data_IF_913505659968
#
_entry.id   IF_913505659968
#
_cell.length_a   1.000
_cell.length_b   1.000
_cell.length_c   1.000
_cell.angle_alpha   90.00
_cell.angle_beta   90.00
_cell.angle_gamma   90.00
#
_symmetry.space_group_name_H-M   'P 1'
#
loop_
_entity.id
_entity.type
_entity.pdbx_description
1 polymer ?
#
# COMPACT_ATOMS: atom_id res chain seq x y z
N UNK A 1 -16.19 -10.46 23.74
CA UNK A 1 -15.25 -10.26 22.52
C UNK A 1 -15.32 -11.15 21.65
N UNK A 2 -15.92 -11.17 20.20
CA UNK A 2 -15.05 -12.49 19.32
C UNK A 2 -14.16 -12.35 18.60
N UNK A 3 -12.95 -13.19 19.85
CA UNK A 3 -11.51 -12.59 19.62
C UNK A 3 -11.16 -13.31 18.05
N UNK A 4 -11.86 -14.07 17.35
CA UNK A 4 -11.82 -15.34 16.23
C UNK A 4 -11.48 -14.09 14.91
N UNK A 5 -12.66 -13.58 15.08
CA UNK A 5 -12.68 -12.34 13.65
C UNK A 5 -11.98 -11.68 13.95
N UNK A 6 -10.80 -10.74 14.65
CA UNK A 6 -9.62 -10.23 14.43
C UNK A 6 -8.10 -10.92 13.80
N UNK A 7 -8.24 -12.09 13.75
CA UNK A 7 -7.28 -12.63 13.45
C UNK A 7 -7.57 -13.22 11.86
N UNK A 8 -8.40 -13.11 11.20
CA UNK A 8 -8.88 -13.19 9.97
C UNK A 8 -8.63 -11.70 8.98
N UNK A 9 -8.74 -12.23 7.84
CA UNK A 9 -8.38 -10.31 7.36
C UNK A 9 -9.64 -10.47 7.02
N UNK A 10 -10.03 -9.11 6.46
CA UNK A 10 -11.45 -8.78 5.56
C UNK A 10 -11.44 -9.29 4.29
N UNK A 11 -10.79 -9.56 3.84
CA UNK A 11 -10.73 -10.55 2.63
C UNK A 11 -9.42 -10.62 2.13
N UNK A 12 -9.44 -11.99 1.21
CA UNK A 12 -8.20 -12.36 0.92
C UNK A 12 -8.40 -12.93 -0.56
N UNK A 13 -7.72 -13.06 -1.79
CA UNK A 13 -8.19 -13.78 -2.94
C UNK A 13 -7.22 -13.62 -3.75
N UNK A 14 -6.90 -14.34 -4.93
CA UNK A 14 -6.18 -14.17 -6.01
C UNK A 14 -6.77 -13.86 -7.36
N UNK A 15 -5.74 -13.42 -7.76
CA UNK A 15 -6.41 -13.12 -9.63
C UNK A 15 -5.21 -12.73 -9.90
N UNK A 16 -5.25 -12.25 -10.73
CA UNK A 16 -4.06 -11.87 -11.73
C UNK A 16 -3.36 -10.44 -12.12
N UNK A 17 -2.16 -9.57 -12.17
CA UNK A 17 -1.39 -8.79 -12.34
C UNK A 17 -0.81 -8.63 -12.88
N UNK A 18 -0.31 -7.27 -13.63
CA UNK A 18 0.61 -7.19 -14.65
C UNK A 18 2.06 -7.06 -13.83
N UNK A 19 2.99 -7.97 -14.14
CA UNK A 19 4.72 -8.02 -13.77
C UNK A 19 5.24 -7.33 -14.65
N UNK A 20 5.67 -5.92 -15.02
CA UNK A 20 6.28 -5.03 -15.72
C UNK A 20 7.79 -5.71 -16.12
N UNK A 21 8.39 -6.25 -15.43
CA UNK A 21 9.78 -6.31 -15.14
C UNK A 21 9.90 -8.16 -15.98
N UNK A 22 8.84 -9.07 -15.69
CA UNK A 22 9.24 -10.12 -16.65
C UNK A 22 7.77 -9.67 -18.20
N UNK A 23 6.95 -8.69 -18.14
CA UNK A 23 6.48 -8.24 -18.91
C UNK A 23 5.15 -9.32 -19.43
N UNK A 24 4.88 -9.76 -18.41
CA UNK A 24 3.84 -11.09 -18.59
C UNK A 24 2.70 -10.47 -17.25
N UNK A 25 1.38 -11.44 -17.27
CA UNK A 25 0.20 -11.45 -16.30
C UNK A 25 1.31 -12.46 -15.05
N UNK A 26 1.06 -12.20 -13.83
CA UNK A 26 0.84 -13.44 -12.85
C UNK A 26 0.06 -13.26 -11.61
N UNK A 27 0.28 -14.70 -10.84
CA UNK A 27 -0.93 -14.54 -10.29
C UNK A 27 -0.58 -13.24 -8.52
N UNK A 28 -1.87 -12.90 -8.43
CA UNK A 28 -2.01 -11.59 -7.30
C UNK A 28 -2.73 -12.16 -6.11
N UNK A 29 -2.19 -11.96 -5.52
CA UNK A 29 -2.64 -12.44 -3.82
C UNK A 29 -2.97 -10.66 -3.31
N UNK A 30 -4.10 -10.49 -3.11
CA UNK A 30 -4.59 -9.39 -2.56
C UNK A 30 -5.28 -9.62 -1.19
N UNK A 31 -4.80 -8.87 0.14
CA UNK A 31 -4.98 -9.17 1.29
C UNK A 31 -5.20 -7.87 1.58
N UNK A 32 -7.23 -7.90 2.58
CA UNK A 32 -7.16 -6.77 3.29
C UNK A 32 -7.53 -6.81 4.87
N UNK A 33 -6.15 -6.47 4.99
CA UNK A 33 -5.94 -6.77 6.65
C UNK A 33 -6.75 -5.69 7.15
N UNK A 34 -7.84 -6.41 8.33
CA UNK A 34 -8.45 -5.72 9.71
C UNK A 34 -7.06 -4.61 10.10
N UNK A 35 -7.47 -3.60 10.75
CA UNK A 35 -6.43 -2.27 11.91
C UNK A 35 -7.50 -1.58 12.21
N UNK A 36 -7.09 -0.45 12.82
CA UNK A 36 -7.51 0.41 13.58
C UNK A 36 -8.03 1.43 12.28
N UNK A 37 -7.99 1.58 11.40
CA UNK A 37 -8.72 1.97 10.40
C UNK A 37 -8.41 3.35 10.28
N UNK A 38 -8.76 3.97 8.65
CA UNK A 38 -8.36 4.99 8.48
C UNK A 38 -8.89 6.41 9.38
N UNK A 39 -7.78 6.87 10.02
CA UNK A 39 -7.80 8.17 10.82
C UNK A 39 -8.80 9.32 10.09
N UNK A 40 -8.40 9.65 8.72
CA UNK A 40 -9.27 10.66 7.77
C UNK A 40 -10.48 10.55 7.80
N UNK A 41 -11.62 9.60 7.81
CA UNK A 41 -13.07 8.83 8.16
C UNK A 41 -13.78 9.89 7.65
N UNK A 42 -13.30 10.73 6.12
CA UNK A 42 -14.39 11.91 5.70
C UNK A 42 -13.94 11.87 4.30
N UNK A 43 -13.72 11.06 3.72
CA UNK A 43 -13.95 10.79 2.69
C UNK A 43 -15.72 10.40 2.18
N UNK A 44 -16.50 11.34 1.20
CA UNK A 44 -17.52 11.02 0.57
C UNK A 44 -17.93 9.43 0.36
N UNK A 45 -16.89 8.80 -0.66
CA UNK A 45 -17.24 7.91 -1.12
C UNK A 45 -16.46 6.58 -0.95
N UNK A 46 -16.09 6.34 0.82
CA UNK A 46 -15.04 5.76 0.67
C UNK A 46 -15.81 5.22 2.40
N UNK A 47 -16.47 4.08 2.38
CA UNK A 47 -17.31 3.25 3.29
C UNK A 47 -16.03 2.64 4.25
N UNK A 48 -15.01 2.03 3.65
CA UNK A 48 -14.10 1.44 4.10
C UNK A 48 -13.86 1.38 5.36
N UNK A 49 -13.04 2.52 6.23
CA UNK A 49 -13.15 2.78 7.73
C UNK A 49 -14.08 1.81 8.44
N UNK A 50 -15.34 1.18 7.76
CA UNK A 50 -16.09 0.58 9.03
C UNK A 50 -15.82 -1.11 9.02
N UNK A 51 -14.50 -1.51 8.03
CA UNK A 51 -14.30 -2.48 8.34
C UNK A 51 -13.21 -2.51 9.64
N UNK A 52 -12.97 -1.28 10.62
CA UNK A 52 -11.93 -1.27 11.54
C UNK A 52 -12.47 -2.29 12.47
N UNK A 53 -11.26 -2.50 13.10
CA UNK A 53 -11.66 -2.92 14.37
C UNK A 53 -10.42 -3.11 15.85
N UNK A 54 -11.22 -2.95 16.99
CA UNK A 54 -9.64 -3.54 17.49
C UNK A 54 -9.02 -4.27 17.55
N UNK A 55 -7.68 -4.35 17.15
CA UNK A 55 -6.97 -5.31 16.84
C UNK A 55 -5.62 -5.24 17.00
N UNK A 56 -4.74 -5.95 17.53
CA UNK A 56 -3.29 -5.76 18.26
C UNK A 56 -2.76 -6.11 16.94
N UNK A 57 -0.88 -5.32 17.30
CA UNK A 57 -0.17 -6.17 15.90
C UNK A 57 0.16 -7.17 15.62
N UNK A 58 0.16 -8.16 16.84
CA UNK A 58 0.36 -9.38 16.66
C UNK A 58 -1.20 -10.25 15.72
N UNK A 59 -2.20 -9.44 16.30
CA UNK A 59 -3.34 -10.35 15.03
C UNK A 59 -3.25 -9.61 13.60
N UNK A 60 -2.23 -8.52 13.16
CA UNK A 60 -2.52 -8.14 11.64
C UNK A 60 -1.25 -8.93 11.41
N UNK A 61 -0.47 -9.52 12.30
CA UNK A 61 0.49 -10.78 11.69
C UNK A 61 0.33 -12.05 11.15
N UNK A 62 -0.84 -12.21 12.20
CA UNK A 62 -1.45 -13.79 12.72
C UNK A 62 -2.63 -13.59 11.04
N UNK A 63 -3.18 -12.48 11.08
CA UNK A 63 -4.24 -12.09 9.47
C UNK A 63 -3.01 -12.55 8.18
N UNK A 64 -2.40 -11.88 8.78
CA UNK A 64 -1.25 -12.06 6.97
C UNK A 64 -0.82 -13.59 6.72
N UNK A 65 -0.44 -14.24 7.64
CA UNK A 65 0.13 -15.47 7.78
C UNK A 65 -1.17 -16.65 7.25
N UNK A 66 -2.37 -16.29 7.93
CA UNK A 66 -3.49 -16.36 7.70
C UNK A 66 -3.72 -16.32 6.26
N UNK A 67 -3.57 -15.64 5.55
CA UNK A 67 -3.97 -15.44 3.70
C UNK A 67 -2.46 -16.03 3.05
N UNK A 68 -1.31 -16.17 3.18
CA UNK A 68 0.03 -16.82 2.97
C UNK A 68 -0.35 -18.33 3.25
N UNK A 69 -1.16 -18.86 4.30
CA UNK A 69 -0.55 -20.03 4.37
C UNK A 69 -1.16 -20.84 3.06
N UNK A 70 -2.22 -20.63 2.20
CA UNK A 70 -2.54 -21.36 0.44
C UNK A 70 -2.02 -20.71 -0.39
N UNK A 71 -1.37 -19.92 -0.56
CA UNK A 71 -0.39 -19.22 -1.34
C UNK A 71 0.37 -20.34 -1.50
N UNK A 72 -0.12 -20.09 -3.75
CA UNK A 72 0.61 -21.07 -4.73
C UNK A 72 2.12 -21.22 -3.99
N UNK A 73 2.69 -22.41 -4.85
CA UNK A 73 4.17 -22.46 -4.84
C UNK A 73 4.64 -22.02 -6.28
N UNK A 74 3.99 -20.86 -6.69
CA UNK A 74 4.48 -20.42 -7.99
C UNK A 74 4.93 -18.71 -7.64
N UNK A 75 5.61 -17.97 -8.22
CA UNK A 75 5.38 -16.35 -8.30
C UNK A 75 4.34 -15.65 -7.85
N UNK A 76 4.38 -14.95 -7.27
CA UNK A 76 3.37 -14.19 -6.67
C UNK A 76 3.40 -12.20 -6.77
N UNK A 77 2.51 -11.68 -7.22
CA UNK A 77 2.28 -10.70 -6.38
C UNK A 77 1.57 -10.02 -4.99
N UNK A 78 2.19 -9.69 -4.20
CA UNK A 78 1.33 -9.19 -2.89
C UNK A 78 0.94 -8.15 -3.24
N UNK A 79 -0.34 -7.72 -2.44
CA UNK A 79 -0.98 -6.87 -2.49
C UNK A 79 -1.68 -6.44 -1.12
N UNK A 80 -1.03 -5.35 -0.32
CA UNK A 80 -1.44 -5.23 0.98
C UNK A 80 -2.66 -4.25 1.46
N UNK A 81 -3.66 -4.33 1.56
CA UNK A 81 -4.70 -3.38 1.59
C UNK A 81 -5.63 -3.64 3.50
N UNK A 82 -5.88 -2.13 3.60
CA UNK A 82 -6.00 -1.87 5.41
C UNK A 82 -7.42 -1.05 4.91
N UNK A 83 -7.79 -0.70 6.03
CA UNK A 83 -8.94 0.40 6.16
C UNK A 83 -8.69 1.56 6.07
N UNK A 84 -7.56 1.73 5.84
CA UNK A 84 -7.03 3.04 5.83
C UNK A 84 -5.69 3.68 4.97
N UNK A 85 -4.64 3.48 5.78
CA UNK A 85 -3.35 3.57 4.98
C UNK A 85 -2.13 2.55 6.26
N UNK A 86 -1.01 1.93 5.15
CA UNK A 86 -0.22 0.96 5.38
C UNK A 86 1.01 1.69 6.17
N UNK A 87 1.13 2.50 5.52
CA UNK A 87 2.32 3.76 6.63
C UNK A 87 1.62 4.52 7.37
N UNK A 88 0.29 4.25 8.03
CA UNK A 88 0.15 5.41 9.21
C UNK A 88 0.75 3.82 10.59
N UNK A 89 1.28 5.04 11.44
CA UNK A 89 2.25 4.19 12.71
C UNK A 89 0.67 3.85 13.87
N UNK A 90 -0.31 4.46 13.27
CA UNK A 90 -1.39 4.07 14.27
C UNK A 90 -2.45 2.30 13.51
N UNK A 91 -2.30 2.18 12.25
CA UNK A 91 -2.40 1.07 11.91
C UNK A 91 -1.72 0.05 12.22
N UNK A 92 -0.60 0.23 11.32
CA UNK A 92 0.36 -0.79 11.25
C UNK A 92 1.78 -0.03 12.02
N UNK A 93 2.68 -0.86 12.74
CA UNK A 93 3.84 0.08 13.38
C UNK A 93 4.76 -0.02 12.69
N UNK A 94 5.99 0.74 13.65
CA UNK A 94 7.32 0.21 12.50
C UNK A 94 7.85 -1.53 12.22
N UNK A 95 7.78 -2.05 13.56
CA UNK A 95 8.45 -2.87 14.34
C UNK A 95 7.39 -4.01 13.11
N UNK A 96 5.92 -4.01 13.02
CA UNK A 96 4.71 -4.97 12.28
C UNK A 96 5.62 -4.52 10.69
N UNK A 97 5.45 -3.37 10.28
CA UNK A 97 6.14 -3.00 9.00
C UNK A 97 7.03 -3.79 8.69
N UNK A 98 8.36 -3.46 9.87
CA UNK A 98 9.41 -4.68 9.38
C UNK A 98 9.91 -6.17 9.45
N UNK A 99 8.63 -6.63 10.89
CA UNK A 99 8.53 -8.22 10.41
C UNK A 99 7.35 -8.46 8.87
N UNK A 100 6.41 -7.41 8.55
CA UNK A 100 6.07 -8.09 7.52
C UNK A 100 6.85 -8.21 6.22
N UNK A 101 7.64 -7.02 6.45
CA UNK A 101 9.16 -6.77 5.26
C UNK A 101 10.24 -8.24 5.27
N UNK A 102 10.41 -8.54 6.28
CA UNK A 102 10.97 -9.79 6.39
C UNK A 102 10.51 -11.03 6.40
N UNK A 103 8.88 -10.96 6.16
CA UNK A 103 7.76 -12.49 6.24
C UNK A 103 8.02 -12.72 4.37
N UNK A 104 7.77 -11.23 3.67
CA UNK A 104 8.25 -10.99 2.50
C UNK A 104 9.23 -11.58 1.83
N UNK A 105 9.80 -11.25 2.54
CA UNK A 105 11.74 -11.81 2.11
C UNK A 105 12.11 -13.22 2.02
N UNK A 106 11.39 -13.83 3.47
CA UNK A 106 11.16 -15.42 3.75
C UNK A 106 10.85 -15.75 2.58
N UNK A 107 9.33 -15.20 2.17
CA UNK A 107 8.76 -16.16 1.12
C UNK A 107 9.79 -16.66 0.03
N UNK A 108 10.12 -15.60 -0.56
CA UNK A 108 11.20 -15.93 -1.72
C UNK A 108 10.10 -15.53 -2.98
N UNK A 109 9.21 -16.33 -3.18
CA UNK A 109 8.39 -16.15 -4.42
C UNK A 109 7.22 -15.01 -4.25
N UNK A 110 7.22 -13.97 -3.67
CA UNK A 110 7.18 -12.27 -3.77
C UNK A 110 7.88 -11.77 -4.60
N UNK A 111 7.60 -11.15 -5.82
CA UNK A 111 8.06 -10.67 -7.15
C UNK A 111 7.81 -9.35 -7.24
N UNK A 112 6.54 -8.70 -6.59
CA UNK A 112 6.11 -7.39 -6.53
C UNK A 112 5.85 -7.31 -4.98
N UNK A 113 5.77 -6.34 -4.30
CA UNK A 113 5.20 -5.89 -2.98
C UNK A 113 4.26 -4.72 -3.31
N UNK A 114 2.79 -4.70 -3.05
CA UNK A 114 2.12 -3.36 -3.14
C UNK A 114 1.51 -3.20 -1.73
N UNK A 115 1.74 -2.26 -1.22
CA UNK A 115 0.68 -1.41 -0.13
C UNK A 115 0.21 -0.26 -0.45
N UNK A 116 -0.87 -0.04 -0.05
CA UNK A 116 -1.49 1.23 -0.28
C UNK A 116 -1.59 2.09 0.98
N UNK A 117 -0.96 3.34 0.62
CA UNK A 117 -1.16 4.49 1.37
C UNK A 117 -1.88 5.80 1.23
N UNK A 118 -2.07 6.98 2.12
CA UNK A 118 -2.48 8.03 2.18
C UNK A 118 -1.02 8.98 1.77
N UNK A 119 -0.92 10.07 0.99
CA UNK A 119 0.39 10.86 0.76
C UNK A 119 1.30 11.39 2.25
N UNK A 120 0.10 11.81 2.89
CA UNK A 120 0.78 12.39 4.44
C UNK A 120 1.36 11.51 5.53
N UNK A 121 1.41 9.67 4.62
CA UNK A 121 2.00 9.29 5.77
C UNK A 121 3.61 8.41 5.37
N UNK A 122 3.69 8.98 3.70
CA UNK A 122 4.89 8.83 3.02
C UNK A 122 6.15 9.37 3.70
N UNK A 123 6.76 8.97 4.38
CA UNK A 123 8.16 9.59 4.99
C UNK A 123 9.34 8.35 4.19
N UNK A 124 10.68 9.03 4.34
CA UNK A 124 11.82 7.86 4.07
C UNK A 124 11.68 6.93 5.49
N UNK A 125 11.82 7.64 6.46
CA UNK A 125 11.41 6.54 7.41
C UNK A 125 10.64 5.34 7.40
N UNK A 126 9.47 5.32 7.46
CA UNK A 126 9.14 4.23 6.92
C UNK A 126 8.61 3.57 6.27
N UNK A 127 9.58 4.49 5.10
CA UNK A 127 9.60 3.45 3.81
C UNK A 127 11.28 2.85 4.21
N UNK A 128 11.61 3.24 5.34
CA UNK A 128 13.23 2.35 5.68
C UNK A 128 12.70 0.93 5.86
N UNK A 129 11.60 1.02 6.64
CA UNK A 129 10.89 -0.37 7.51
C UNK A 129 10.62 -1.17 6.45
N UNK A 130 10.71 -1.21 5.00
CA UNK A 130 10.12 -2.03 4.32
C UNK A 130 11.42 -2.51 3.15
N UNK A 131 12.51 -2.06 3.83
CA UNK A 131 13.90 -2.13 3.37
C UNK A 131 14.55 -3.63 3.15
N UNK A 132 14.81 -3.62 1.37
CA UNK A 132 15.26 -5.13 0.98
C UNK A 132 14.21 -6.31 0.68
N UNK A 133 12.82 -5.92 0.35
CA UNK A 133 11.72 -6.27 -0.56
C UNK A 133 11.88 -5.71 -1.82
N UNK A 134 12.08 -6.67 -2.40
CA UNK A 134 11.60 -6.48 -4.30
C UNK A 134 10.65 -6.02 -4.78
N UNK A 135 10.65 -5.08 -5.82
CA UNK A 135 10.37 -4.17 -6.38
C UNK A 135 9.04 -4.02 -5.68
N UNK A 136 9.08 -3.01 -4.55
CA UNK A 136 8.12 -2.65 -3.90
C UNK A 136 7.12 -1.35 -4.59
N UNK A 137 5.87 -1.14 -4.41
CA UNK A 137 5.62 -0.26 -4.41
C UNK A 137 4.24 0.27 -3.68
N UNK A 138 4.08 1.92 -3.60
CA UNK A 138 3.30 2.44 -2.78
C UNK A 138 2.09 3.17 -3.55
N UNK A 139 0.56 2.24 -3.21
CA UNK A 139 -0.49 2.49 -3.98
C UNK A 139 -1.20 3.83 -3.46
N UNK A 140 -1.02 5.13 -3.73
CA UNK A 140 -1.18 6.26 -3.14
C UNK A 140 -2.68 6.47 -3.89
N UNK A 141 -3.66 6.64 -2.60
CA UNK A 141 -5.04 7.09 -2.81
C UNK A 141 -5.52 8.33 -3.41
N UNK A 142 -5.08 8.85 -4.69
CA UNK A 142 -5.39 9.88 -5.04
C UNK A 142 -6.90 10.64 -5.55
N UNK A 143 -7.27 9.40 -6.16
CA UNK A 143 -9.09 9.52 -6.85
C UNK A 143 -8.94 10.06 -8.01
N UNK A 144 -8.67 11.49 -8.28
CA UNK A 144 -8.56 12.24 -8.78
C UNK A 144 -7.47 13.47 -8.64
N UNK A 145 -6.69 13.90 -10.27
CA UNK A 145 -5.84 14.69 -10.16
C UNK A 145 -6.47 16.58 -9.92
N UNK A 146 -7.49 16.72 -10.00
CA UNK A 146 -7.94 17.99 -9.70
C UNK A 146 -8.39 18.17 -8.27
N UNK A 147 -7.89 19.35 -7.64
CA UNK A 147 -7.80 19.76 -6.28
C UNK A 147 -9.34 20.30 -6.08
N UNK A 148 -9.88 20.84 -6.79
CA UNK A 148 -11.47 21.26 -6.86
C UNK A 148 -12.27 20.11 -6.29
N UNK A 149 -12.24 19.14 -7.32
CA UNK A 149 -12.76 18.07 -7.39
C UNK A 149 -12.43 17.47 -5.79
N UNK A 150 -11.53 16.94 -5.83
CA UNK A 150 -11.01 16.14 -4.43
C UNK A 150 -11.29 16.51 -3.17
N UNK A 151 -11.31 17.76 -3.02
CA UNK A 151 -11.50 18.65 -1.66
C UNK A 151 -12.79 18.84 -1.91
N UNK A 152 -13.90 19.13 -2.75
CA UNK A 152 -15.20 19.48 -2.01
C UNK A 152 -16.00 18.27 -2.50
N UNK A 153 -15.84 17.44 -3.36
CA UNK A 153 -16.66 16.22 -3.41
C UNK A 153 -16.70 15.08 -2.62
N UNK A 154 -15.38 14.87 -2.83
CA UNK A 154 -14.54 13.26 -2.56
C UNK A 154 -14.01 13.81 -0.90
N UNK A 155 -13.90 15.42 -0.23
CA UNK A 155 -13.29 15.21 0.63
C UNK A 155 -12.25 14.37 1.45
N UNK A 156 -10.98 14.30 0.48
CA UNK A 156 -9.57 13.37 0.42
C UNK A 156 -8.96 13.97 1.67
N UNK A 157 -8.80 15.84 2.12
CA UNK A 157 -8.20 15.83 2.64
C UNK A 157 -6.52 16.37 2.67
N UNK A 158 -5.96 16.10 1.40
CA UNK A 158 -4.60 16.25 0.60
C UNK A 158 -4.62 16.85 -0.85
N UNK A 159 -3.55 17.80 -0.85
CA UNK A 159 -3.94 18.31 -2.47
C UNK A 159 -2.80 17.35 -3.25
N UNK A 160 -3.23 17.88 -4.39
CA UNK A 160 -1.96 17.20 -5.46
C UNK A 160 -0.79 17.79 -5.55
N UNK A 161 0.01 18.24 -4.79
CA UNK A 161 0.94 18.43 -4.57
C UNK A 161 1.22 17.85 -3.69
N UNK A 162 0.44 17.41 -2.42
CA UNK A 162 1.04 16.42 -1.28
C UNK A 162 1.40 14.81 -1.72
N UNK A 163 0.86 14.64 -2.85
CA UNK A 163 0.53 13.59 -3.57
C UNK A 163 2.35 13.56 -4.16
N UNK A 164 2.39 14.40 -4.65
CA UNK A 164 3.31 14.97 -5.92
C UNK A 164 4.68 14.91 -4.73
N UNK A 165 4.66 14.98 -3.65
CA UNK A 165 5.76 15.14 -2.78
C UNK A 165 6.22 13.82 -1.93
N UNK A 166 4.71 12.89 -1.69
CA UNK A 166 4.83 12.02 -1.16
C UNK A 166 5.71 10.61 -2.34
N UNK A 167 5.16 11.14 -3.90
CA UNK A 167 5.61 10.04 -5.06
C UNK A 167 7.21 10.33 -4.91
N UNK A 168 7.89 11.78 -4.74
CA UNK A 168 9.17 12.22 -5.12
C UNK A 168 9.79 11.55 -4.07
N UNK A 169 9.50 11.37 -2.99
CA UNK A 169 10.05 10.47 -1.75
C UNK A 169 10.29 9.25 -2.06
N UNK A 170 9.35 8.86 -2.34
CA UNK A 170 9.36 6.81 -2.79
C UNK A 170 10.13 7.25 -4.43
N UNK A 171 10.56 8.23 -5.04
CA UNK A 171 11.31 7.74 -6.26
C UNK A 171 12.74 8.31 -5.28
N UNK A 172 12.93 9.12 -4.60
CA UNK A 172 14.08 9.05 -3.87
C UNK A 172 14.65 7.75 -3.27
N UNK A 173 14.07 7.26 -2.54
CA UNK A 173 14.38 5.87 -1.80
C UNK A 173 14.59 5.05 -2.78
N UNK A 174 13.94 4.73 -3.93
CA UNK A 174 14.72 3.67 -4.78
C UNK A 174 15.68 3.75 -5.57
N UNK A 175 16.63 5.32 -5.33
CA UNK A 175 17.87 4.55 -6.72
C UNK A 175 17.76 4.69 -7.95
N UNK A 176 16.73 5.92 -8.60
CA UNK A 176 16.62 5.92 -10.09
C UNK A 176 16.13 4.47 -10.79
N UNK A 177 15.31 3.45 -10.23
CA UNK A 177 14.63 2.73 -10.83
C UNK A 177 13.25 2.51 -10.34
N UNK A 178 12.64 3.17 -11.27
CA UNK A 178 10.75 3.45 -11.08
C UNK A 178 10.58 2.38 -12.12
N UNK A 179 9.49 1.47 -11.98
CA UNK A 179 8.86 0.93 -12.96
C UNK A 179 7.26 0.91 -12.54
N UNK A 180 7.07 2.20 -11.29
CA UNK A 180 5.16 2.59 -11.31
C UNK A 180 4.94 3.59 -12.22
N UNK A 181 3.96 2.70 -13.53
CA UNK A 181 3.01 3.67 -14.04
C UNK A 181 2.46 4.67 -13.63
N UNK A 182 2.22 4.64 -12.32
CA UNK A 182 1.47 5.72 -11.75
C UNK A 182 2.34 7.16 -11.64
N UNK A 183 3.97 6.58 -11.00
CA UNK A 183 4.99 7.81 -10.66
C UNK A 183 5.44 7.98 -11.78
N UNK A 184 5.80 7.45 -12.64
CA UNK A 184 6.16 7.84 -14.42
C UNK A 184 5.60 8.75 -14.74
N UNK A 185 4.15 8.26 -14.78
CA UNK A 185 3.58 9.82 -15.66
C UNK A 185 3.60 11.01 -15.22
N UNK A 186 2.98 11.02 -14.09
CA UNK A 186 3.51 12.41 -13.14
C UNK A 186 4.60 13.40 -12.85
N UNK A 187 5.42 12.89 -12.85
CA UNK A 187 6.62 13.56 -13.15
C UNK A 187 7.95 13.29 -14.49
N UNK A 188 7.30 12.83 -15.56
CA UNK A 188 8.14 13.22 -16.46
C UNK A 188 7.64 14.28 -16.89
N UNK A 189 5.65 14.43 -17.16
CA UNK A 189 5.23 15.92 -17.92
C UNK A 189 5.56 16.96 -17.31
N UNK A 190 6.23 16.87 -15.99
CA UNK A 190 6.95 18.27 -15.06
C UNK A 190 8.26 18.51 -15.39
N UNK A 191 9.07 17.47 -15.52
CA UNK A 191 10.64 17.64 -15.98
C UNK A 191 10.76 18.34 -17.10
N UNK A 192 10.01 18.24 -18.24
CA UNK A 192 9.87 18.65 -19.74
C UNK A 192 9.10 19.99 -19.52
N UNK A 193 8.95 20.67 -18.76
CA UNK A 193 7.99 21.87 -18.50
C UNK A 193 9.18 22.92 -18.03
N UNK A 194 9.76 22.11 -17.69
CA UNK A 194 11.32 23.20 -16.82
C UNK A 194 12.05 23.67 -17.53
N UNK A 195 12.38 22.89 -18.85
CA UNK A 195 13.53 22.77 -19.68
C UNK A 195 13.03 23.80 -21.19
N UNK A 196 12.07 24.57 -20.78
CA UNK A 196 11.69 25.75 -22.08
C UNK A 196 11.07 27.05 -21.55
#
# INVERSE_FOLDING_TARGET
>A
MNTSKNKTPVASWFDYDYFEEERKAIKALTVILRTAGCQWRKCTMCGFWQESADVTQADILDQLERSLRNSPEEDIILKIFTSGSFLDEREISSETRKEIAERVRKVGRIRKFIVETRPEFVSAERIEDLKGVENLELAIGLETADDFIRSKYIKKGFSFDDYRKAAEIRWRCDGKNVSSAQTAVCIRKECNRRRY
#
